data_IF_403737662268
#
_entry.id   IF_403737662268
#
_cell.length_a   1.000
_cell.length_b   1.000
_cell.length_c   1.000
_cell.angle_alpha   90.00
_cell.angle_beta   90.00
_cell.angle_gamma   90.00
#
_symmetry.space_group_name_H-M   'P 1'
#
loop_
_entity.id
_entity.type
_entity.pdbx_description
1 polymer ?
#
# COMPACT_ATOMS: atom_id res chain seq x y z
N UNK A 1 -7.78 52.39 15.35
CA UNK A 1 -6.64 51.52 15.38
C UNK A 1 -6.46 50.61 16.05
N UNK A 2 -6.93 50.42 17.57
CA UNK A 2 -6.83 49.73 18.81
C UNK A 2 -7.89 47.90 18.14
N UNK A 3 -9.27 48.21 17.75
CA UNK A 3 -9.98 47.15 17.36
C UNK A 3 -9.68 46.60 16.20
N UNK A 4 -8.69 46.80 15.14
CA UNK A 4 -8.17 46.36 14.22
C UNK A 4 -6.72 45.33 14.83
N UNK A 5 -6.05 45.94 15.56
CA UNK A 5 -4.75 44.82 15.47
C UNK A 5 -5.91 43.94 16.74
N UNK A 6 -6.50 43.51 17.34
CA UNK A 6 -7.20 42.79 17.95
C UNK A 6 -7.87 41.84 17.21
N UNK A 7 -8.34 42.83 16.26
CA UNK A 7 -8.58 41.23 15.28
C UNK A 7 -8.06 40.24 14.16
N UNK A 8 -6.93 41.23 13.99
CA UNK A 8 -5.77 40.51 13.21
C UNK A 8 -5.13 39.90 14.10
N UNK A 9 -4.85 40.00 15.52
CA UNK A 9 -4.30 38.65 16.06
C UNK A 9 -5.06 37.72 16.28
N UNK A 10 -6.79 37.84 16.58
CA UNK A 10 -7.29 36.91 16.97
C UNK A 10 -7.30 35.80 15.63
N UNK A 11 -7.78 36.32 14.16
CA UNK A 11 -7.40 35.43 13.12
C UNK A 11 -6.16 34.95 12.60
N UNK A 12 -5.02 35.17 13.58
CA UNK A 12 -3.36 34.69 13.53
C UNK A 12 -3.93 33.66 14.44
N UNK A 13 -3.95 33.56 15.66
CA UNK A 13 -3.87 32.30 16.75
C UNK A 13 -5.58 31.64 15.99
N UNK A 14 -6.41 31.61 15.59
CA UNK A 14 -7.12 30.97 15.41
C UNK A 14 -6.61 30.51 13.63
N UNK A 15 -5.89 30.31 12.77
CA UNK A 15 -5.14 29.96 11.91
C UNK A 15 -3.93 29.05 12.31
N UNK A 16 -3.25 29.74 13.04
CA UNK A 16 -1.86 29.11 14.16
C UNK A 16 -2.83 27.62 14.73
N UNK A 17 -3.99 27.62 15.53
CA UNK A 17 -4.45 26.84 16.05
C UNK A 17 -5.14 25.70 15.46
N UNK A 18 -5.57 25.93 13.69
CA UNK A 18 -6.02 25.19 13.50
C UNK A 18 -4.77 24.37 12.26
N UNK A 19 -3.64 25.17 11.84
CA UNK A 19 -2.72 24.51 11.81
C UNK A 19 -2.14 23.18 12.34
N UNK A 20 -1.90 23.79 14.04
CA UNK A 20 -1.55 22.66 14.66
C UNK A 20 -2.13 21.42 14.95
N UNK A 21 -3.63 22.16 14.93
CA UNK A 21 -4.48 20.60 14.87
C UNK A 21 -4.47 19.81 13.86
N UNK A 22 -4.05 20.36 12.88
CA UNK A 22 -4.35 19.77 11.18
C UNK A 22 -3.07 18.96 11.47
N UNK A 23 -1.84 19.52 11.92
CA UNK A 23 -0.67 18.62 12.21
C UNK A 23 -0.83 17.57 12.60
N UNK A 24 -1.52 17.79 14.36
CA UNK A 24 -1.73 16.10 14.75
C UNK A 24 -2.53 15.29 14.79
N UNK A 25 -3.38 15.69 13.78
CA UNK A 25 -4.46 14.65 13.52
C UNK A 25 -4.13 13.93 12.26
N UNK A 26 -3.12 14.73 11.05
CA UNK A 26 -2.44 13.99 10.50
C UNK A 26 -1.41 12.82 10.78
N UNK A 27 -1.54 11.54 10.86
CA UNK A 27 -0.65 10.24 10.75
C UNK A 27 0.66 10.45 10.22
N UNK A 28 1.71 10.01 10.41
CA UNK A 28 2.88 10.19 9.82
C UNK A 28 2.46 9.16 8.93
N UNK A 29 2.84 9.91 7.32
CA UNK A 29 2.42 9.55 6.06
C UNK A 29 4.02 8.62 5.56
N UNK A 30 4.94 8.55 6.40
CA UNK A 30 6.41 8.32 6.09
C UNK A 30 6.40 6.98 7.12
N UNK A 31 5.80 5.90 8.07
CA UNK A 31 6.13 5.81 8.71
C UNK A 31 6.27 4.20 8.14
N UNK A 32 5.86 3.64 7.16
CA UNK A 32 6.30 2.31 6.28
C UNK A 32 7.69 2.81 5.23
N UNK A 33 7.89 3.85 5.07
CA UNK A 33 9.30 4.41 4.80
C UNK A 33 10.14 4.06 5.61
N UNK A 34 10.27 4.73 6.87
CA UNK A 34 11.07 4.89 7.65
C UNK A 34 11.31 3.14 8.33
N UNK A 35 10.50 2.34 8.54
CA UNK A 35 10.51 0.87 8.84
C UNK A 35 11.22 0.20 7.45
N UNK A 36 10.83 0.79 6.76
CA UNK A 36 11.85 -0.04 5.18
C UNK A 36 13.27 0.17 5.18
N UNK A 37 13.50 1.69 5.16
CA UNK A 37 15.36 2.07 4.57
C UNK A 37 15.51 2.56 6.06
N UNK A 38 15.08 2.63 7.33
CA UNK A 38 16.20 2.38 8.42
C UNK A 38 16.41 1.79 9.58
N UNK A 39 15.15 0.70 9.17
CA UNK A 39 15.30 -0.21 10.13
C UNK A 39 15.46 -2.17 9.14
N UNK A 40 14.35 -2.50 7.99
CA UNK A 40 14.53 -3.53 7.47
C UNK A 40 15.93 -3.71 6.39
N UNK A 41 16.16 -2.48 5.78
CA UNK A 41 17.28 -2.52 4.65
C UNK A 41 18.71 -2.35 5.66
N UNK A 42 18.94 -1.49 6.29
CA UNK A 42 20.61 -1.48 7.22
C UNK A 42 20.66 -2.97 8.00
N UNK A 43 19.57 -3.53 8.91
CA UNK A 43 19.65 -4.65 9.19
C UNK A 43 19.63 -5.97 8.68
N UNK A 44 19.55 -5.95 6.90
CA UNK A 44 19.52 -6.86 6.29
C UNK A 44 21.28 -7.12 5.92
N UNK A 45 21.29 -5.67 5.40
CA UNK A 45 22.77 -5.21 5.12
C UNK A 45 23.81 -5.82 6.30
N UNK A 46 23.66 -4.91 7.40
CA UNK A 46 24.77 -5.06 8.36
C UNK A 46 24.89 -6.55 8.87
N UNK A 47 23.45 -7.12 9.58
CA UNK A 47 23.40 -8.47 10.39
C UNK A 47 22.57 -9.72 9.84
N UNK A 48 22.52 -9.32 8.19
CA UNK A 48 21.55 -10.16 7.83
C UNK A 48 20.28 -10.80 8.44
N UNK A 49 19.55 -9.82 9.10
CA UNK A 49 18.57 -10.04 9.74
C UNK A 49 17.34 -9.45 8.68
N UNK A 50 16.61 -9.71 8.46
CA UNK A 50 15.16 -8.58 7.74
C UNK A 50 14.04 -8.13 8.84
N UNK A 51 14.25 -8.47 10.38
CA UNK A 51 13.41 -7.87 11.05
C UNK A 51 13.53 -6.06 11.24
N UNK A 52 12.42 -5.42 11.10
CA UNK A 52 10.76 -5.96 11.65
C UNK A 52 10.45 -6.54 10.36
N UNK A 53 10.73 -6.47 9.17
CA UNK A 53 10.13 -7.14 7.89
C UNK A 53 10.24 -8.82 7.96
N UNK A 54 9.36 -9.51 7.08
CA UNK A 54 9.66 -10.54 7.29
C UNK A 54 10.65 -11.66 6.19
N UNK A 55 10.79 -10.40 5.17
CA UNK A 55 12.20 -10.64 4.16
C UNK A 55 12.06 -9.25 3.74
N UNK A 56 13.81 -9.43 2.97
CA UNK A 56 14.32 -8.40 2.97
C UNK A 56 15.24 -8.66 1.25
N UNK A 57 15.05 -8.01 0.29
CA UNK A 57 15.41 -8.50 -1.31
C UNK A 57 16.47 -7.07 -1.52
N UNK A 58 17.66 -6.72 -1.65
CA UNK A 58 18.17 -5.69 -1.63
C UNK A 58 18.25 -5.68 -3.15
N UNK A 59 19.20 -7.05 -3.56
CA UNK A 59 18.88 -6.68 -5.17
C UNK A 59 17.45 -6.96 -6.04
N UNK A 60 16.80 -7.64 -5.35
CA UNK A 60 15.23 -7.81 -5.91
C UNK A 60 14.90 -6.39 -6.04
N UNK A 61 15.10 -5.53 -4.99
CA UNK A 61 14.20 -4.51 -4.78
C UNK A 61 12.86 -4.01 -3.79
N UNK A 62 12.77 -5.07 -2.81
CA UNK A 62 11.75 -5.25 -2.03
C UNK A 62 12.17 -5.38 -0.54
N UNK A 63 10.82 -5.09 -0.02
CA UNK A 63 10.56 -6.22 1.29
C UNK A 63 9.42 -6.95 1.78
N UNK A 64 9.41 -7.49 2.15
CA UNK A 64 7.84 -8.18 2.61
C UNK A 64 7.75 -8.06 4.05
N UNK A 65 6.37 -7.26 4.46
CA UNK A 65 6.25 -7.05 6.00
C UNK A 65 5.25 -7.06 6.26
N UNK A 66 4.68 -7.93 7.30
CA UNK A 66 3.74 -8.40 8.13
C UNK A 66 2.58 -6.95 8.47
N UNK A 67 1.44 -6.84 7.89
CA UNK A 67 1.17 -5.40 7.96
C UNK A 67 0.53 -5.36 9.74
N UNK A 68 0.00 -4.70 10.77
CA UNK A 68 -0.67 -4.46 11.67
C UNK A 68 -2.06 -5.30 11.60
N UNK A 69 -2.87 -4.57 10.63
CA UNK A 69 -4.44 -4.62 10.19
C UNK A 69 -4.53 -6.44 9.26
N UNK A 70 -5.30 -7.04 9.76
CA UNK A 70 -5.50 -8.18 9.26
C UNK A 70 -4.87 -9.15 9.94
N UNK A 71 -5.11 -10.77 9.74
CA UNK A 71 -4.87 -11.89 10.35
C UNK A 71 -3.57 -12.69 9.90
N UNK A 72 -3.76 -12.54 8.21
CA UNK A 72 -3.07 -12.88 7.36
C UNK A 72 -2.14 -11.73 6.77
N UNK A 73 -2.69 -10.28 6.44
CA UNK A 73 -2.22 -9.62 5.43
C UNK A 73 -0.64 -9.46 5.69
N UNK A 74 0.01 -9.14 4.35
CA UNK A 74 1.02 -8.79 4.23
C UNK A 74 0.98 -7.44 3.31
N UNK A 75 2.20 -6.66 3.36
CA UNK A 75 2.41 -5.75 2.34
C UNK A 75 4.11 -5.91 1.53
N UNK A 76 4.46 -5.60 0.59
CA UNK A 76 5.11 -5.69 -0.34
C UNK A 76 5.39 -4.25 -0.73
N UNK A 77 7.13 -4.05 -0.55
CA UNK A 77 7.16 -2.69 -0.73
C UNK A 77 8.72 -2.33 -1.11
N UNK A 78 8.96 -1.73 -1.92
CA UNK A 78 10.45 -1.47 -3.01
C UNK A 78 11.26 -0.86 -1.25
N UNK A 79 12.63 -1.32 -1.63
CA UNK A 79 13.53 -0.72 -1.00
C UNK A 79 14.20 0.13 -1.21
N UNK A 80 13.24 1.22 -1.82
CA UNK A 80 14.43 2.79 -2.34
C UNK A 80 12.40 3.31 -2.47
N UNK A 81 13.14 4.64 -2.19
CA UNK A 81 11.99 5.42 -2.72
C UNK A 81 10.70 5.34 -4.01
N UNK A 82 9.50 4.91 -3.58
CA UNK A 82 8.41 5.50 -4.53
C UNK A 82 7.06 5.49 -3.46
N UNK A 83 6.90 6.69 -4.03
CA UNK A 83 5.82 6.97 -3.16
C UNK A 83 4.20 6.14 -3.29
N UNK A 84 3.97 5.94 -4.45
CA UNK A 84 2.61 5.10 -4.78
C UNK A 84 2.50 4.95 -6.41
N UNK A 85 0.98 4.52 -6.42
CA UNK A 85 0.66 4.57 -8.18
C UNK A 85 1.24 5.63 -9.09
N UNK A 86 1.31 6.71 -8.82
CA UNK A 86 1.60 7.80 -9.04
C UNK A 86 3.14 8.58 -9.53
N UNK A 87 4.14 7.68 -9.00
CA UNK A 87 5.39 7.53 -9.30
C UNK A 87 5.92 7.28 -11.14
N UNK A 88 6.42 8.11 -11.46
CA UNK A 88 6.92 7.55 -12.78
C UNK A 88 7.64 6.85 -13.19
N UNK A 89 8.59 6.40 -12.27
CA UNK A 89 9.37 4.87 -12.14
C UNK A 89 8.45 3.48 -12.49
N UNK A 90 7.70 3.77 -12.03
CA UNK A 90 6.50 2.42 -12.14
C UNK A 90 6.07 2.32 -14.07
N UNK A 91 6.75 3.47 -14.54
CA UNK A 91 6.20 3.43 -16.27
C UNK A 91 8.16 2.87 -16.55
N UNK A 92 9.25 2.82 -15.76
CA UNK A 92 10.40 2.68 -16.43
C UNK A 92 10.31 1.48 -16.44
N UNK A 93 10.66 0.51 -17.90
CA UNK A 93 10.76 -1.40 -18.13
C UNK A 93 11.91 -1.55 -16.95
N UNK A 94 12.98 -0.76 -16.07
CA UNK A 94 13.88 -1.38 -15.57
C UNK A 94 13.16 -1.13 -13.93
N UNK A 95 12.02 -0.91 -13.80
CA UNK A 95 11.30 -0.73 -12.36
C UNK A 95 11.06 -2.88 -12.10
N UNK A 96 11.45 -3.17 -11.00
CA UNK A 96 10.35 -4.33 -10.95
C UNK A 96 9.24 -4.46 -10.89
N UNK A 97 8.67 -5.48 -11.39
CA UNK A 97 7.67 -5.89 -11.31
C UNK A 97 7.02 -6.71 -10.08
N UNK A 98 6.26 -5.16 -9.18
CA UNK A 98 5.99 -5.59 -8.16
C UNK A 98 4.87 -6.20 -7.63
N UNK A 99 4.01 -5.91 -8.57
CA UNK A 99 2.77 -6.99 -8.79
C UNK A 99 3.08 -8.93 -8.26
N UNK A 100 4.00 -8.93 -9.44
CA UNK A 100 4.49 -10.03 -9.90
C UNK A 100 4.91 -10.53 -8.50
N UNK A 101 6.14 -9.83 -7.86
CA UNK A 101 6.94 -9.78 -6.77
C UNK A 101 5.98 -10.29 -5.29
N UNK A 102 4.98 -9.51 -5.19
CA UNK A 102 3.84 -9.70 -4.31
C UNK A 102 3.10 -11.24 -4.28
N UNK A 103 2.72 -10.85 -5.73
CA UNK A 103 2.32 -12.47 -5.86
C UNK A 103 3.12 -13.92 -5.91
N UNK A 104 4.12 -14.10 -5.65
CA UNK A 104 5.38 -14.61 -5.41
C UNK A 104 5.19 -14.54 -3.34
N UNK A 105 5.42 -13.08 -2.74
CA UNK A 105 5.63 -13.70 -1.63
C UNK A 105 3.84 -14.11 -1.34
N UNK A 106 2.91 -14.62 -1.48
CA UNK A 106 1.94 -14.99 -1.22
C UNK A 106 1.87 -15.99 -0.26
N UNK A 107 2.74 -16.66 -0.38
CA UNK A 107 3.28 -18.21 0.97
C UNK A 107 3.59 -17.28 2.13
N UNK A 108 3.87 -15.97 2.66
CA UNK A 108 3.98 -15.74 3.91
C UNK A 108 2.61 -15.87 4.65
N UNK A 109 1.69 -15.45 3.87
CA UNK A 109 -0.10 -16.00 4.08
C UNK A 109 -0.20 -16.92 4.64
N UNK A 110 0.28 -18.28 4.08
CA UNK A 110 -0.15 -19.52 4.07
C UNK A 110 0.93 -20.07 5.62
N UNK A 111 2.26 -19.49 5.58
CA UNK A 111 3.32 -19.52 6.78
C UNK A 111 2.24 -19.32 7.74
N UNK A 112 1.99 -17.77 7.44
CA UNK A 112 1.07 -17.70 8.87
C UNK A 112 -0.27 -17.98 9.29
N UNK A 113 -1.02 -18.71 8.51
CA UNK A 113 -1.76 -19.58 8.71
C UNK A 113 -1.74 -20.40 9.23
N UNK A 114 -0.99 -21.28 8.50
CA UNK A 114 -0.69 -22.86 9.06
C UNK A 114 -0.55 -23.82 8.47
N UNK A 115 -1.33 -23.65 7.44
CA UNK A 115 -1.62 -24.04 6.35
C UNK A 115 -2.11 -23.27 5.17
N UNK A 116 -2.28 -24.34 4.07
CA UNK A 116 -2.39 -23.74 2.59
C UNK A 116 -3.51 -22.66 2.67
N UNK A 117 -3.28 -21.57 1.77
CA UNK A 117 -4.03 -20.82 1.14
C UNK A 117 -4.57 -20.97 -0.34
N UNK A 118 -5.64 -21.53 -1.02
CA UNK A 118 -5.34 -21.69 -2.68
C UNK A 118 -5.27 -20.19 -2.92
N UNK A 119 -4.58 -20.31 -4.19
CA UNK A 119 -4.15 -19.15 -5.13
C UNK A 119 -5.54 -18.62 -5.51
N UNK A 120 -6.83 -19.15 -5.83
CA UNK A 120 -7.93 -18.46 -5.94
C UNK A 120 -8.97 -17.71 -4.29
N UNK A 121 -8.01 -17.77 -3.62
CA UNK A 121 -8.63 -16.95 -2.60
C UNK A 121 -7.36 -15.68 -1.93
N UNK A 122 -6.65 -15.61 -3.12
CA UNK A 122 -5.54 -14.39 -2.52
C UNK A 122 -6.04 -13.34 -3.28
N UNK A 123 -5.88 -11.93 -3.17
CA UNK A 123 -5.92 -10.68 -4.01
C UNK A 123 -4.56 -9.88 -3.68
N UNK A 124 -4.37 -9.41 -4.87
CA UNK A 124 -3.15 -8.14 -4.64
C UNK A 124 -3.80 -7.14 -4.80
N UNK A 125 -3.55 -6.01 -4.10
CA UNK A 125 -4.54 -4.50 -4.24
C UNK A 125 -3.13 -3.24 -4.23
N UNK A 126 -3.48 -2.10 -4.44
CA UNK A 126 -2.53 -1.20 -4.34
C UNK A 126 -3.40 0.01 -4.45
N UNK A 127 -3.74 1.20 -3.17
CA UNK A 127 -4.60 1.93 -3.35
C UNK A 127 -3.93 3.34 -3.75
N UNK A 128 -4.80 4.63 -3.86
CA UNK A 128 -4.04 5.73 -5.13
C UNK A 128 -3.66 6.13 -3.59
N UNK A 129 -3.06 7.63 -4.04
CA UNK A 129 -3.43 8.66 -3.28
C UNK A 129 -3.86 9.15 -2.46
N UNK A 130 -5.17 9.03 -2.75
CA UNK A 130 -6.57 9.48 -2.16
C UNK A 130 -6.85 8.33 -1.53
N UNK A 131 -6.72 6.88 -1.38
CA UNK A 131 -6.99 5.91 -0.70
C UNK A 131 -6.08 4.86 -0.08
N UNK A 132 -4.94 6.21 0.90
CA UNK A 132 -4.10 5.94 1.68
C UNK A 132 -3.43 6.37 2.46
N UNK A 133 -3.01 6.11 3.56
CA UNK A 133 -2.39 6.66 4.24
C UNK A 133 -0.87 6.84 4.25
N UNK A 134 -0.16 6.50 3.69
CA UNK A 134 1.59 5.91 3.45
C UNK A 134 1.73 7.02 2.18
N UNK A 135 2.70 7.06 2.33
CA UNK A 135 3.76 7.43 0.85
C UNK A 135 5.03 6.91 0.58
N UNK A 136 4.81 5.54 0.93
CA UNK A 136 5.94 4.35 0.31
C UNK A 136 5.42 3.58 -0.75
N UNK A 137 5.32 3.13 -1.78
CA UNK A 137 4.34 2.06 -2.18
C UNK A 137 4.33 0.80 -1.62
N UNK A 138 3.34 0.28 -1.47
CA UNK A 138 2.70 -0.74 -0.87
C UNK A 138 1.90 -1.32 -1.50
N UNK A 139 2.12 -2.70 -1.79
CA UNK A 139 1.10 -3.73 -2.72
C UNK A 139 0.16 -4.44 -1.23
N UNK A 140 -0.94 -4.52 -1.11
CA UNK A 140 -1.49 -5.16 -0.05
C UNK A 140 -1.66 -6.83 -0.52
N UNK A 141 -1.12 -7.67 0.02
CA UNK A 141 -0.84 -8.92 0.16
C UNK A 141 -2.01 -9.34 1.05
N UNK A 142 -3.47 -9.66 0.55
CA UNK A 142 -4.76 -10.66 1.29
C UNK A 142 -5.30 -11.16 0.57
N UNK A 143 -6.66 -11.72 1.52
CA UNK A 143 -7.71 -12.40 1.54
C UNK A 143 -8.60 -11.92 0.10
N UNK A 144 -9.24 -12.05 -0.95
CA UNK A 144 -10.07 -11.80 -2.00
C UNK A 144 -11.50 -11.81 -1.20
N UNK A 145 -12.47 -10.59 -1.28
CA UNK A 145 -13.67 -10.91 -0.69
C UNK A 145 -14.45 -12.13 -1.37
N UNK A 146 -15.40 -12.81 -0.89
CA UNK A 146 -16.25 -13.90 -1.34
C UNK A 146 -17.22 -13.53 -2.42
N UNK A 147 -17.81 -12.31 -1.86
CA UNK A 147 -18.67 -11.41 -3.33
C UNK A 147 -17.94 -11.39 -4.40
N UNK A 148 -16.85 -10.50 -4.42
CA UNK A 148 -15.50 -10.30 -5.67
C UNK A 148 -15.26 -11.57 -6.55
N UNK A 149 -15.08 -12.48 -5.56
CA UNK A 149 -14.51 -13.77 -5.92
C UNK A 149 -15.72 -14.08 -6.94
N UNK A 150 -16.60 -14.05 -6.74
CA UNK A 150 -18.15 -15.16 -7.45
C UNK A 150 -18.04 -14.28 -8.70
N UNK A 151 -18.04 -12.82 -8.12
CA UNK A 151 -18.70 -11.90 -9.54
C UNK A 151 -17.51 -12.11 -10.54
N UNK A 152 -16.19 -12.09 -10.06
CA UNK A 152 -15.05 -12.28 -10.84
C UNK A 152 -15.37 -13.70 -11.74
N UNK A 153 -15.25 -14.38 -10.84
CA UNK A 153 -15.46 -15.78 -12.27
C UNK A 153 -16.98 -16.05 -12.82
N UNK A 154 -18.36 -14.95 -12.44
CA UNK A 154 -19.11 -15.21 -13.40
C UNK A 154 -18.72 -14.24 -14.60
N UNK A 155 -17.93 -13.55 -14.51
CA UNK A 155 -17.37 -12.43 -15.25
C UNK A 155 -16.61 -12.94 -16.65
N UNK A 156 -15.80 -14.15 -16.37
CA UNK A 156 -14.72 -14.88 -16.60
C UNK A 156 -14.68 -14.33 -18.37
N UNK A 157 -16.02 -14.60 -19.00
CA UNK A 157 -15.45 -15.08 -20.36
C UNK A 157 -15.83 -13.28 -21.21
N UNK A 158 -15.69 -12.58 -20.22
CA UNK A 158 -16.16 -10.85 -20.70
C UNK A 158 -14.77 -10.33 -20.10
N UNK A 159 -14.26 -10.65 -19.53
CA UNK A 159 -12.91 -10.24 -18.94
C UNK A 159 -11.69 -10.58 -20.20
N UNK A 160 -10.85 -9.96 -21.15
CA UNK A 160 -10.01 -10.25 -22.62
C UNK A 160 -8.85 -9.42 -22.18
N UNK A 161 -7.96 -9.32 -22.95
CA UNK A 161 -6.26 -8.98 -22.99
C UNK A 161 -6.73 -7.55 -23.48
N UNK A 162 -8.16 -7.02 -23.43
CA UNK A 162 -8.31 -5.68 -24.06
C UNK A 162 -8.76 -4.92 -22.21
N UNK A 163 -8.37 -3.50 -22.14
CA UNK A 163 -9.04 -3.10 -20.66
C UNK A 163 -10.47 -2.09 -20.66
N UNK A 164 -11.52 -3.37 -20.38
CA UNK A 164 -12.74 -2.93 -20.23
C UNK A 164 -13.75 -2.39 -19.17
N UNK A 165 -14.26 -1.94 -18.79
CA UNK A 165 -15.22 -2.22 -17.81
C UNK A 165 -16.01 -3.13 -17.34
N UNK A 166 -15.54 -3.70 -16.30
CA UNK A 166 -16.01 -5.15 -15.40
C UNK A 166 -17.26 -4.91 -15.29
N UNK A 167 -18.53 -5.50 -16.08
CA UNK A 167 -19.95 -5.55 -15.75
C UNK A 167 -19.98 -5.30 -14.24
N UNK A 168 -21.36 -4.36 -13.70
CA UNK A 168 -21.15 -4.21 -12.65
C UNK A 168 -20.37 -3.28 -11.75
N UNK A 169 -19.21 -3.24 -12.09
CA UNK A 169 -17.84 -2.61 -10.99
C UNK A 169 -18.24 -3.52 -10.08
N UNK A 170 -16.90 -3.21 -8.76
CA UNK A 170 -16.98 -3.56 -7.52
C UNK A 170 -16.97 -3.09 -7.00
N UNK A 171 -17.88 -3.06 -5.86
CA UNK A 171 -18.40 -2.46 -4.47
C UNK A 171 -19.22 -0.90 -5.04
N UNK A 172 -19.67 -0.90 -5.77
CA UNK A 172 -20.24 -0.02 -6.27
C UNK A 172 -19.78 0.79 -7.09
N UNK A 173 -18.59 0.58 -7.05
CA UNK A 173 -17.24 2.04 -8.12
C UNK A 173 -16.97 0.89 -9.49
N UNK A 174 -16.98 2.01 -10.85
CA UNK A 174 -15.91 1.12 -11.72
C UNK A 174 -14.54 0.57 -11.98
N UNK A 175 -14.60 -0.56 -12.41
CA UNK A 175 -13.80 -1.20 -12.49
C UNK A 175 -12.89 -1.29 -14.11
N UNK A 176 -11.89 -1.09 -14.75
CA UNK A 176 -11.14 -2.00 -15.85
C UNK A 176 -11.21 -3.36 -15.54
N UNK A 177 -11.39 -3.98 -16.04
CA UNK A 177 -11.06 -5.58 -16.20
C UNK A 177 -9.43 -5.88 -17.32
N UNK A 178 -8.71 -6.86 -17.20
CA UNK A 178 -8.00 -7.25 -18.16
C UNK A 178 -7.35 -8.59 -18.01
#
# INVERSE_FOLDING_TARGET
MKKTGYFLLAVIVIVAAAGVGYWKFSGNPDALREIVLEQCLPDQLQHQNPAPCAEVKPRAGYVVFKDRHGPLQYLLMPTYRINGTESPLLLEPATPNFFWLAWQARGYMSKKYGHDIPDSAVSLAINSRLGRSQDHLHIHISCIRPDVREQLDNDLTRISTRWLPLPGGLMGHEYLAR
#
